data_IF_643363155267
#
_entry.id   IF_643363155267
#
_cell.length_a   1.000
_cell.length_b   1.000
_cell.length_c   1.000
_cell.angle_alpha   90.00
_cell.angle_beta   90.00
_cell.angle_gamma   90.00
#
_symmetry.space_group_name_H-M   'P 1'
#
loop_
_entity.id
_entity.type
_entity.pdbx_description
1 polymer ?
#
# COMPACT_ATOMS: atom_id res chain seq x y z
N UNK A 1 3.97 14.60 -23.56
CA UNK A 1 4.12 14.76 -21.90
C UNK A 1 3.75 13.55 -21.29
N UNK A 2 4.42 12.74 -20.96
CA UNK A 2 4.05 11.19 -20.42
C UNK A 2 3.99 11.48 -18.89
N UNK A 3 2.65 11.52 -18.29
CA UNK A 3 2.43 11.96 -16.95
C UNK A 3 3.49 10.50 -15.87
N UNK A 4 4.12 10.91 -15.01
CA UNK A 4 4.93 9.77 -14.61
C UNK A 4 3.66 9.39 -13.36
N UNK A 5 3.21 7.96 -14.15
CA UNK A 5 2.16 7.45 -13.48
C UNK A 5 2.76 6.50 -11.94
N UNK A 6 3.82 6.94 -11.71
CA UNK A 6 4.34 5.77 -10.39
C UNK A 6 4.22 7.01 -9.11
N UNK A 7 3.98 8.18 -9.63
CA UNK A 7 3.54 8.89 -8.23
C UNK A 7 2.03 8.88 -8.00
N UNK A 8 0.83 8.85 -8.83
CA UNK A 8 -0.22 8.36 -8.59
C UNK A 8 -0.95 6.95 -8.12
N UNK A 9 0.36 6.03 -9.03
CA UNK A 9 0.11 4.78 -8.56
C UNK A 9 0.62 4.17 -7.10
N UNK A 10 1.92 5.02 -6.86
CA UNK A 10 2.37 4.68 -5.51
C UNK A 10 1.21 5.50 -4.56
N UNK A 11 0.49 6.22 -4.41
CA UNK A 11 -0.06 7.24 -4.26
C UNK A 11 -1.54 6.31 -3.43
N UNK A 12 -1.63 5.40 -4.76
CA UNK A 12 -3.13 4.66 -4.82
C UNK A 12 -3.00 3.30 -3.67
N UNK A 13 -1.68 3.02 -4.08
CA UNK A 13 -1.39 1.32 -3.50
C UNK A 13 -1.01 1.83 -1.89
N UNK A 14 -0.43 3.05 -1.81
CA UNK A 14 0.11 3.32 -0.46
C UNK A 14 -1.47 4.05 0.50
N UNK A 15 -2.53 4.27 -0.10
CA UNK A 15 -3.77 4.76 0.75
C UNK A 15 -4.62 3.27 0.29
N UNK A 16 -4.95 2.37 -0.90
CA UNK A 16 -5.37 1.15 -0.67
C UNK A 16 -4.93 0.10 0.10
N UNK A 17 -3.41 0.09 0.84
CA UNK A 17 -2.68 -0.49 1.51
C UNK A 17 -3.09 -0.39 2.91
N UNK A 18 -3.21 1.26 3.06
CA UNK A 18 -3.68 1.30 4.59
C UNK A 18 -4.67 1.62 5.07
N UNK A 19 -5.70 1.54 4.42
CA UNK A 19 -7.29 0.95 4.32
C UNK A 19 -7.05 -0.31 4.55
N UNK A 20 -6.76 -0.86 3.78
CA UNK A 20 -6.77 -2.75 4.07
C UNK A 20 -5.92 -3.07 5.23
N UNK A 21 -4.86 -2.62 5.60
CA UNK A 21 -4.15 -2.90 7.11
C UNK A 21 -4.79 -2.52 8.20
N UNK A 22 -5.14 -1.26 7.88
CA UNK A 22 -6.41 -0.87 9.56
C UNK A 22 -7.71 -1.70 9.35
N UNK A 23 -8.04 -1.98 8.01
CA UNK A 23 -9.38 -3.07 8.03
C UNK A 23 -9.10 -4.39 8.66
N UNK A 24 -7.51 -5.10 8.12
CA UNK A 24 -7.79 -6.21 8.97
C UNK A 24 -7.01 -6.16 10.16
N UNK A 25 -6.48 -5.18 10.94
CA UNK A 25 -6.35 -5.24 11.78
C UNK A 25 -7.28 -4.94 13.27
N UNK A 26 -8.34 -4.08 12.25
CA UNK A 26 -10.07 -4.37 13.49
C UNK A 26 -10.57 -5.21 13.20
N UNK A 27 -10.46 -6.18 12.23
CA UNK A 27 -11.61 -7.29 12.41
C UNK A 27 -10.49 -8.25 12.57
N UNK A 28 -9.55 -8.26 12.87
CA UNK A 28 -8.85 -9.52 13.90
C UNK A 28 -9.96 -10.42 14.84
N UNK A 29 -9.50 -11.37 14.28
CA UNK A 29 -10.40 -12.59 15.28
C UNK A 29 -11.92 -12.48 15.01
N UNK A 30 -12.43 -11.67 14.49
CA UNK A 30 -13.70 -11.44 14.21
C UNK A 30 -14.31 -12.92 13.53
N UNK A 31 -15.19 -13.27 13.87
CA UNK A 31 -16.26 -14.67 13.05
C UNK A 31 -16.40 -14.68 11.67
N UNK A 32 -16.00 -14.91 10.44
CA UNK A 32 -16.12 -14.85 9.13
C UNK A 32 -15.01 -14.01 8.47
N UNK A 33 -14.10 -13.41 9.32
CA UNK A 33 -13.22 -11.94 8.31
C UNK A 33 -12.10 -13.30 8.51
N UNK A 34 -11.58 -14.44 9.34
CA UNK A 34 -10.78 -15.50 9.41
C UNK A 34 -10.88 -16.91 8.92
N UNK A 35 -11.79 -16.94 7.56
CA UNK A 35 -12.48 -18.37 7.61
C UNK A 35 -11.01 -19.99 7.90
N UNK A 36 -9.80 -19.18 7.41
CA UNK A 36 -8.84 -20.49 7.50
C UNK A 36 -8.19 -20.15 8.90
N UNK A 37 -8.44 -18.81 9.29
CA UNK A 37 -7.58 -18.37 10.86
C UNK A 37 -6.37 -17.72 10.06
N UNK A 38 -6.12 -17.27 9.34
CA UNK A 38 -5.02 -16.62 8.56
C UNK A 38 -5.77 -15.18 8.15
N UNK A 39 -4.90 -13.76 9.25
CA UNK A 39 -5.31 -12.62 8.46
C UNK A 39 -5.23 -12.06 7.34
N UNK A 40 -5.88 -12.81 6.32
CA UNK A 40 -5.54 -12.32 4.63
C UNK A 40 -5.76 -10.69 4.21
N UNK A 41 -6.24 -10.11 4.80
CA UNK A 41 -6.88 -8.73 4.90
C UNK A 41 -5.72 -8.07 5.51
N UNK A 42 -4.77 -8.52 6.71
CA UNK A 42 -3.70 -7.61 7.19
C UNK A 42 -2.92 -7.91 6.30
N UNK A 43 -2.08 -9.41 6.40
CA UNK A 43 -0.92 -9.67 5.35
C UNK A 43 -0.74 -8.86 3.83
N UNK A 44 -1.99 -9.02 3.47
CA UNK A 44 -1.69 -8.18 1.96
C UNK A 44 -2.22 -6.82 2.14
N UNK A 45 -3.11 -6.02 3.15
CA UNK A 45 -2.72 -4.87 3.08
C UNK A 45 -1.20 -4.37 3.80
N UNK A 46 -0.47 -5.07 4.14
CA UNK A 46 0.61 -4.83 4.79
C UNK A 46 1.80 -4.92 3.63
N UNK A 47 1.62 -5.97 3.08
CA UNK A 47 2.46 -5.62 1.18
C UNK A 47 1.88 -4.85 0.41
N UNK A 48 0.72 -4.54 0.28
CA UNK A 48 0.53 -3.31 -0.71
C UNK A 48 0.80 -2.18 -0.23
N UNK A 49 0.82 -2.01 1.04
CA UNK A 49 1.50 -0.15 1.66
C UNK A 49 2.77 -0.20 1.58
N UNK A 50 3.13 -1.50 1.71
CA UNK A 50 5.17 -1.65 1.85
C UNK A 50 5.44 -1.28 -0.01
N UNK A 51 4.49 -1.73 -0.78
CA UNK A 51 4.80 -1.75 -2.51
C UNK A 51 4.24 -0.19 -2.57
N UNK A 52 2.94 0.80 -2.10
CA UNK A 52 3.13 1.85 -2.35
C UNK A 52 3.70 2.73 -2.39
N UNK A 53 4.60 2.59 -0.75
CA UNK A 53 5.48 3.13 0.00
C UNK A 53 6.65 3.21 -1.00
N UNK A 54 6.91 1.91 -1.46
CA UNK A 54 8.72 1.69 -2.06
C UNK A 54 8.29 2.85 -3.12
N UNK A 55 6.77 2.65 -4.16
CA UNK A 55 6.83 3.61 -4.90
C UNK A 55 6.93 4.99 -5.12
N UNK A 56 6.01 5.52 -4.11
CA UNK A 56 6.67 6.69 -3.66
C UNK A 56 7.95 7.36 -3.29
N UNK A 57 8.65 6.27 -2.38
CA UNK A 57 10.29 6.83 -1.92
C UNK A 57 10.73 7.01 -4.00
N UNK A 58 10.88 5.84 -4.35
CA UNK A 58 11.56 5.51 -6.02
C UNK A 58 10.87 7.18 -6.74
N UNK A 59 9.97 7.29 -6.71
CA UNK A 59 9.04 8.57 -7.09
C UNK A 59 9.60 10.15 -6.44
N UNK A 60 9.89 10.26 -5.03
CA UNK A 60 10.87 11.05 -4.79
C UNK A 60 11.93 11.22 -5.22
N UNK A 61 12.99 9.89 -5.21
CA UNK A 61 14.43 10.38 -4.92
C UNK A 61 14.36 10.54 -7.29
N UNK A 62 13.48 10.40 -7.78
CA UNK A 62 13.69 10.64 -9.47
C UNK A 62 13.19 11.96 -9.44
N UNK A 63 12.75 12.52 -8.49
CA UNK A 63 12.18 14.39 -8.75
C UNK A 63 13.47 14.77 -8.20
N UNK A 64 14.00 14.46 -7.32
CA UNK A 64 15.24 15.29 -6.61
C UNK A 64 16.34 14.95 -7.99
N UNK A 65 16.25 14.05 -8.24
CA UNK A 65 17.65 14.02 -9.33
C UNK A 65 17.32 14.66 -10.49
N UNK A 66 16.06 15.03 -10.58
CA UNK A 66 15.69 15.79 -11.53
C UNK A 66 16.05 17.78 -11.61
N UNK A 67 16.03 17.64 -10.11
CA UNK A 67 16.33 19.02 -9.68
C UNK A 67 17.29 19.43 -9.36
N UNK A 68 19.03 18.71 -9.53
CA UNK A 68 20.61 19.02 -9.97
C UNK A 68 20.37 19.31 -11.48
#
# INVERSE_FOLDING_TARGET
MGIDLRMPLGALFGVLGLLLTLYGAATRGQPGTEPTGVPVNLIWGVVLLAFGLWMLLLARRARQASKM
#
